data_IF_332030944413
#
_entry.id   IF_332030944413
#
_cell.length_a   1.000
_cell.length_b   1.000
_cell.length_c   1.000
_cell.angle_alpha   90.00
_cell.angle_beta   90.00
_cell.angle_gamma   90.00
#
_symmetry.space_group_name_H-M   'P 1'
#
loop_
_entity.id
_entity.type
_entity.pdbx_description
1 polymer ?
#
# COMPACT_ATOMS: atom_id res chain seq x y z
N UNK A 1 6.07 58.12 46.51
CA UNK A 1 6.78 56.83 46.55
C UNK A 1 5.98 55.58 46.13
N UNK A 2 4.60 55.61 46.24
CA UNK A 2 3.63 54.30 46.01
C UNK A 2 3.69 54.34 44.43
N UNK A 3 3.32 55.46 43.80
CA UNK A 3 2.88 55.19 42.22
C UNK A 3 4.35 54.73 41.43
N UNK A 4 5.56 55.57 41.76
CA UNK A 4 6.91 54.36 41.06
C UNK A 4 6.76 52.95 41.69
N UNK A 5 6.71 52.46 42.60
CA UNK A 5 6.36 51.24 43.40
C UNK A 5 5.10 50.39 42.61
N UNK A 6 4.29 50.87 42.53
CA UNK A 6 2.97 50.41 41.60
C UNK A 6 3.74 49.59 39.68
N UNK A 7 4.27 51.20 39.77
CA UNK A 7 4.62 51.16 37.86
C UNK A 7 6.11 49.97 37.62
N UNK A 8 6.74 50.59 38.77
CA UNK A 8 8.19 49.18 38.89
C UNK A 8 7.05 47.40 38.42
N UNK A 9 6.26 47.88 39.68
CA UNK A 9 6.13 45.91 39.90
C UNK A 9 5.39 46.04 38.62
N UNK A 10 4.39 46.56 37.86
CA UNK A 10 3.47 46.34 36.76
C UNK A 10 4.48 46.16 35.44
N UNK A 11 5.58 46.94 35.73
CA UNK A 11 7.28 46.85 34.72
C UNK A 11 7.41 45.37 34.75
N UNK A 12 8.15 45.28 36.13
CA UNK A 12 8.45 43.65 36.21
C UNK A 12 7.59 42.10 35.84
N UNK A 13 5.98 42.48 36.55
CA UNK A 13 5.46 41.81 35.91
C UNK A 13 5.22 41.63 34.45
N UNK A 14 5.13 42.75 33.94
CA UNK A 14 5.01 42.99 32.49
C UNK A 14 6.54 42.31 31.67
N UNK A 15 7.37 42.75 31.98
CA UNK A 15 8.47 41.67 31.39
C UNK A 15 8.32 40.41 31.51
N UNK A 16 8.48 39.66 33.08
CA UNK A 16 8.17 38.64 33.66
C UNK A 16 6.80 37.31 32.45
N UNK A 17 6.19 38.42 32.06
CA UNK A 17 4.97 37.38 31.65
C UNK A 17 5.44 37.26 30.03
N UNK A 18 5.91 38.39 29.63
CA UNK A 18 6.67 38.37 28.06
C UNK A 18 7.56 37.44 28.03
N UNK A 19 8.64 37.42 29.04
CA UNK A 19 9.61 36.42 28.79
C UNK A 19 8.80 34.74 29.28
N UNK A 20 7.95 34.44 29.91
CA UNK A 20 7.30 33.60 29.69
C UNK A 20 7.07 33.32 28.85
N UNK A 21 5.91 33.92 28.20
CA UNK A 21 5.03 33.55 26.39
C UNK A 21 6.10 33.17 25.96
N UNK A 22 6.85 34.46 25.52
CA UNK A 22 8.29 34.67 24.54
C UNK A 22 9.17 32.41 25.01
N UNK A 23 9.36 32.46 25.97
CA UNK A 23 9.97 31.00 26.36
C UNK A 23 8.92 29.64 25.92
N UNK A 24 7.50 29.72 26.11
CA UNK A 24 6.43 29.12 25.75
C UNK A 24 6.81 29.11 24.44
N UNK A 25 6.25 29.69 23.86
CA UNK A 25 6.32 30.41 22.44
C UNK A 25 7.62 29.63 21.33
N UNK A 26 8.88 29.99 22.10
CA UNK A 26 9.69 28.96 21.36
C UNK A 26 10.14 27.44 21.67
N UNK A 27 9.49 27.64 22.76
CA UNK A 27 9.50 25.71 23.07
C UNK A 27 8.22 25.31 22.27
N UNK A 28 7.45 26.01 22.14
CA UNK A 28 6.44 24.89 21.17
C UNK A 28 6.87 24.99 19.71
N UNK A 29 7.41 25.68 19.22
CA UNK A 29 8.14 26.00 18.05
C UNK A 29 8.72 24.93 17.43
N UNK A 30 9.93 25.22 18.66
CA UNK A 30 10.90 23.90 18.42
C UNK A 30 10.46 22.86 18.43
N UNK A 31 9.57 22.05 19.31
CA UNK A 31 8.79 21.18 19.43
C UNK A 31 7.90 20.75 17.80
N UNK A 32 7.37 21.86 17.32
CA UNK A 32 6.52 21.85 16.52
C UNK A 32 7.37 21.40 15.06
N UNK A 33 8.75 21.57 15.01
CA UNK A 33 9.56 21.54 13.80
C UNK A 33 9.76 19.99 14.19
N UNK A 34 10.69 19.61 15.41
CA UNK A 34 10.69 18.39 15.58
C UNK A 34 9.53 17.07 15.18
N UNK A 35 8.65 17.64 15.78
CA UNK A 35 7.63 16.93 15.33
C UNK A 35 7.42 16.71 13.62
N UNK A 36 7.23 17.63 12.69
CA UNK A 36 7.16 17.72 11.64
C UNK A 36 7.84 17.22 10.72
N UNK A 37 9.36 17.06 11.25
CA UNK A 37 10.41 15.32 10.93
C UNK A 37 10.18 14.00 10.80
N UNK A 38 9.70 14.36 12.39
CA UNK A 38 9.21 12.63 12.25
C UNK A 38 7.89 12.11 12.16
N UNK A 39 6.92 13.41 11.80
CA UNK A 39 5.44 12.98 11.19
C UNK A 39 5.72 12.54 9.28
N UNK A 40 7.11 13.39 8.81
CA UNK A 40 7.29 13.49 7.76
C UNK A 40 7.86 11.79 7.32
N UNK A 41 8.94 11.26 8.32
CA UNK A 41 9.17 10.40 8.14
C UNK A 41 8.21 8.74 8.61
N UNK A 42 7.30 9.49 9.10
CA UNK A 42 6.27 8.59 9.52
C UNK A 42 5.35 8.32 7.94
N UNK A 43 5.18 9.37 7.23
CA UNK A 43 4.47 9.51 5.89
C UNK A 43 5.17 8.43 5.31
N UNK A 44 6.71 8.43 4.62
CA UNK A 44 7.26 8.15 3.76
C UNK A 44 7.38 6.34 4.19
N UNK A 45 7.31 6.09 5.22
CA UNK A 45 7.18 4.35 6.48
C UNK A 45 5.53 4.49 5.35
N UNK A 46 4.42 5.02 5.91
CA UNK A 46 3.25 5.03 5.44
C UNK A 46 3.42 4.19 3.93
N UNK A 47 4.09 5.33 3.12
CA UNK A 47 3.98 5.14 1.46
C UNK A 47 5.20 3.09 0.96
N UNK A 48 6.16 3.33 1.68
CA UNK A 48 6.82 2.15 2.22
C UNK A 48 6.28 1.00 2.30
N UNK A 49 5.00 0.75 2.82
CA UNK A 49 4.12 -0.42 3.35
C UNK A 49 2.87 -0.20 2.21
N UNK A 50 2.55 0.51 1.95
CA UNK A 50 1.58 0.12 0.81
C UNK A 50 2.30 0.17 -0.47
N UNK A 51 3.39 0.63 -1.25
CA UNK A 51 4.15 -0.26 -2.00
C UNK A 51 4.61 -1.49 -1.97
N UNK A 52 4.61 -2.15 -0.76
CA UNK A 52 5.23 -3.87 -0.28
C UNK A 52 3.84 -4.31 0.08
N UNK A 53 2.78 -4.02 0.37
CA UNK A 53 1.32 -4.19 0.17
C UNK A 53 0.93 -4.53 -1.23
N UNK A 54 1.26 -3.22 -2.02
CA UNK A 54 1.09 -3.40 -3.58
C UNK A 54 1.51 -4.09 -4.38
N UNK A 55 2.97 -4.44 -4.11
CA UNK A 55 4.04 -5.88 -4.58
C UNK A 55 3.83 -6.76 -4.40
N UNK A 56 2.56 -7.23 -3.63
CA UNK A 56 2.10 -8.21 -3.01
C UNK A 56 0.66 -9.10 -3.70
N UNK A 57 0.31 -8.23 -4.26
CA UNK A 57 -0.44 -8.51 -5.13
C UNK A 57 0.01 -9.78 -6.40
N UNK A 58 -0.25 -10.83 -6.79
CA UNK A 58 -0.23 -11.59 -7.62
C UNK A 58 -1.36 -11.39 -8.67
N UNK A 59 -1.38 -10.86 -10.12
CA UNK A 59 -2.38 -11.33 -11.07
C UNK A 59 -2.93 -12.75 -11.51
N UNK A 60 -2.39 -13.78 -10.77
CA UNK A 60 -2.73 -14.89 -10.99
C UNK A 60 -3.94 -15.39 -9.70
N UNK A 61 -3.49 -15.01 -8.71
CA UNK A 61 -4.22 -14.88 -7.56
C UNK A 61 -5.51 -14.55 -7.68
N UNK A 62 -5.56 -13.17 -8.42
CA UNK A 62 -6.44 -12.12 -8.50
C UNK A 62 -7.25 -12.91 -9.61
N UNK A 63 -6.88 -13.29 -10.54
CA UNK A 63 -7.34 -14.21 -11.75
C UNK A 63 -8.08 -15.16 -11.06
N UNK A 64 -7.64 -16.08 -10.14
CA UNK A 64 -8.33 -17.19 -9.64
C UNK A 64 -9.46 -17.02 -9.15
N UNK A 65 -9.55 -15.73 -8.28
CA UNK A 65 -10.49 -15.14 -7.43
C UNK A 65 -11.50 -14.75 -8.46
N UNK A 66 -11.07 -14.00 -9.57
CA UNK A 66 -12.49 -13.60 -10.34
C UNK A 66 -13.06 -14.90 -10.91
N UNK A 67 -12.46 -15.61 -11.45
CA UNK A 67 -12.95 -17.08 -11.91
C UNK A 67 -14.01 -17.70 -11.30
N UNK A 68 -13.46 -18.02 -10.13
CA UNK A 68 -14.32 -18.70 -9.01
C UNK A 68 -15.31 -17.64 -8.21
N UNK A 69 -15.75 -15.83 -8.88
CA UNK A 69 -16.73 -15.40 -8.61
C UNK A 69 -17.79 -15.40 -9.67
N UNK A 70 -16.94 -15.50 -11.16
CA UNK A 70 -17.57 -16.04 -11.95
C UNK A 70 -18.76 -17.05 -11.95
N UNK A 71 -18.07 -18.22 -11.70
CA UNK A 71 -18.50 -19.58 -11.72
C UNK A 71 -19.57 -19.73 -10.29
N UNK A 72 -19.14 -18.95 -9.28
CA UNK A 72 -20.41 -18.88 -7.71
C UNK A 72 -21.64 -17.99 -8.60
N UNK A 73 -21.57 -16.78 -9.26
CA UNK A 73 -22.56 -15.85 -10.37
C UNK A 73 -23.62 -17.26 -11.18
N UNK A 74 -22.90 -17.38 -11.99
CA UNK A 74 -23.45 -18.85 -12.91
C UNK A 74 -24.09 -19.78 -12.41
N UNK A 75 -23.51 -20.78 -11.42
CA UNK A 75 -24.57 -21.07 -10.13
C UNK A 75 -25.80 -20.76 -9.56
N UNK A 76 -25.68 -19.28 -8.92
CA UNK A 76 -26.87 -18.76 -8.59
C UNK A 76 -27.52 -18.48 -9.58
N UNK A 77 -27.19 -18.20 -11.27
CA UNK A 77 -28.51 -18.00 -12.46
C UNK A 77 -28.51 -19.09 -12.94
N UNK A 78 -28.22 -20.50 -12.63
CA UNK A 78 -28.45 -21.67 -13.24
C UNK A 78 -28.24 -21.59 -14.48
N UNK A 79 -26.79 -20.94 -15.02
CA UNK A 79 -26.16 -21.07 -16.09
C UNK A 79 -25.26 -22.53 -16.05
N UNK A 80 -25.36 -23.18 -17.00
CA UNK A 80 -24.92 -24.23 -17.44
C UNK A 80 -24.12 -24.34 -18.99
N UNK A 81 -23.02 -25.39 -18.98
CA UNK A 81 -21.90 -25.10 -20.47
C UNK A 81 -20.92 -23.98 -20.68
N UNK A 82 -20.92 -23.55 -19.68
CA UNK A 82 -19.95 -22.09 -19.09
C UNK A 82 -18.26 -22.86 -19.59
N UNK A 83 -17.69 -22.45 -20.32
CA UNK A 83 -16.25 -22.82 -20.24
C UNK A 83 -15.82 -21.33 -20.63
N UNK A 84 -14.26 -21.52 -19.87
CA UNK A 84 -13.58 -20.12 -19.91
C UNK A 84 -12.60 -20.15 -20.62
N UNK A 85 -12.51 -19.82 -22.31
CA UNK A 85 -11.26 -19.59 -23.14
C UNK A 85 -9.72 -19.54 -22.44
N UNK A 86 -9.22 -20.43 -22.81
CA UNK A 86 -7.24 -20.04 -22.30
C UNK A 86 -7.10 -18.45 -22.99
N UNK A 87 -7.57 -18.29 -24.45
CA UNK A 87 -7.33 -16.87 -24.45
C UNK A 87 -7.62 -16.07 -23.63
N UNK A 88 -8.72 -15.89 -22.98
CA UNK A 88 -9.90 -14.94 -21.80
C UNK A 88 -8.57 -15.06 -20.94
N UNK A 89 -7.73 -16.46 -20.44
CA UNK A 89 -6.85 -16.28 -19.13
C UNK A 89 -5.70 -15.33 -19.37
N UNK A 90 -4.96 -15.13 -20.66
CA UNK A 90 -3.89 -14.22 -20.78
C UNK A 90 -4.34 -12.71 -20.92
N UNK A 91 -5.57 -12.75 -21.61
CA UNK A 91 -5.95 -11.30 -21.55
C UNK A 91 -6.46 -10.93 -19.71
N UNK A 92 -7.14 -11.52 -19.22
CA UNK A 92 -7.25 -11.18 -17.59
C UNK A 92 -6.18 -11.21 -16.90
N UNK A 93 -5.16 -11.76 -17.23
CA UNK A 93 -3.89 -11.97 -16.37
C UNK A 93 -3.13 -10.63 -16.50
N UNK A 94 -3.18 -10.18 -17.98
CA UNK A 94 -2.29 -8.72 -18.65
C UNK A 94 -3.30 -7.76 -17.64
N UNK A 95 -4.65 -7.69 -17.66
CA UNK A 95 -5.42 -6.57 -17.18
C UNK A 95 -4.82 -6.38 -15.89
N UNK A 96 -4.96 -7.30 -14.70
CA UNK A 96 -4.81 -7.11 -13.45
C UNK A 96 -3.18 -7.05 -13.40
N UNK A 97 -2.31 -7.23 -14.17
CA UNK A 97 -0.81 -6.70 -13.83
C UNK A 97 -1.07 -5.38 -14.32
N UNK A 98 -1.58 -4.98 -15.18
CA UNK A 98 -1.94 -3.24 -15.37
C UNK A 98 -2.08 -2.69 -14.58
N UNK A 99 -3.88 -2.94 -13.46
CA UNK A 99 -3.81 -2.34 -12.65
C UNK A 99 -3.00 -2.32 -11.59
N UNK A 100 -2.37 -3.74 -11.55
CA UNK A 100 -1.23 -3.76 -9.73
C UNK A 100 -0.49 -2.91 -10.29
N UNK A 101 0.13 -2.18 -11.51
CA UNK A 101 1.09 -1.65 -11.63
C UNK A 101 0.66 -0.11 -11.64
N UNK A 102 -0.82 0.29 -11.87
CA UNK A 102 -1.33 1.60 -11.82
C UNK A 102 -1.86 1.83 -10.73
N UNK A 103 -2.27 1.04 -9.63
CA UNK A 103 -2.39 1.85 -7.87
C UNK A 103 -1.12 1.10 -7.01
N UNK A 104 -0.15 0.59 -7.70
CA UNK A 104 0.86 0.23 -6.71
C UNK A 104 1.75 1.66 -6.82
N UNK A 105 1.94 2.44 -5.61
CA UNK A 105 2.48 4.02 -5.66
C UNK A 105 4.06 3.09 -6.12
N UNK A 106 4.44 4.37 -7.25
CA UNK A 106 6.18 4.26 -7.78
C UNK A 106 6.98 4.52 -6.65
N UNK A 107 7.89 3.93 -6.19
CA UNK A 107 8.81 4.66 -5.33
C UNK A 107 9.98 5.06 -6.32
N UNK A 108 9.89 6.20 -6.91
CA UNK A 108 10.81 6.91 -7.93
C UNK A 108 11.97 7.09 -6.95
N UNK A 109 12.88 8.05 -7.56
CA UNK A 109 14.43 8.47 -6.86
C UNK A 109 14.57 9.30 -6.22
N UNK A 110 13.40 10.28 -6.79
CA UNK A 110 13.55 11.97 -5.98
C UNK A 110 12.68 11.21 -4.37
N UNK A 111 11.87 9.83 -4.36
CA UNK A 111 11.04 9.28 -3.24
C UNK A 111 11.94 9.15 -2.48
N UNK A 112 12.80 8.26 -2.56
CA UNK A 112 13.99 7.68 -2.05
C UNK A 112 14.73 8.68 -1.62
N UNK A 113 15.20 9.56 -2.42
CA UNK A 113 16.15 10.67 -1.86
C UNK A 113 15.77 11.31 -1.03
N UNK A 114 14.22 11.80 -1.24
CA UNK A 114 13.51 12.68 0.06
C UNK A 114 13.33 11.87 1.53
N UNK A 115 13.28 10.48 1.37
CA UNK A 115 13.31 9.58 2.57
C UNK A 115 14.67 9.87 3.28
N UNK A 116 15.76 9.89 2.42
CA UNK A 116 17.13 9.59 3.50
C UNK A 116 17.45 10.78 3.41
N UNK A 117 17.08 11.69 2.94
CA UNK A 117 17.35 13.57 3.50
C UNK A 117 16.27 13.72 4.97
N UNK A 118 15.45 12.40 5.03
CA UNK A 118 14.23 13.32 6.04
C UNK A 118 15.06 12.56 6.97
N UNK A 119 15.76 11.26 7.08
CA UNK A 119 16.19 10.37 7.79
C UNK A 119 17.59 11.44 8.77
N UNK A 120 18.23 11.98 7.61
CA UNK A 120 19.25 12.92 8.01
C UNK A 120 18.88 13.85 8.87
N UNK A 121 17.91 14.62 8.58
CA UNK A 121 16.76 15.60 9.08
C UNK A 121 16.41 14.98 10.88
N UNK A 122 16.06 14.04 10.83
CA UNK A 122 15.54 13.61 11.67
C UNK A 122 16.79 12.99 12.96
N UNK A 123 17.91 12.83 12.36
CA UNK A 123 18.93 12.73 12.68
C UNK A 123 19.93 13.55 13.60
N UNK A 124 19.41 14.76 13.35
CA UNK A 124 19.63 16.41 14.11
C UNK A 124 19.07 16.52 15.86
N UNK A 125 17.34 15.62 15.32
CA UNK A 125 16.31 15.86 16.32
C UNK A 125 16.43 14.40 17.57
N UNK A 126 16.71 13.33 16.71
CA UNK A 126 16.26 12.09 17.26
C UNK A 126 17.23 11.32 17.03
N UNK A 127 18.82 11.00 16.74
CA UNK A 127 20.08 10.48 16.42
C UNK A 127 19.60 8.93 16.81
N UNK A 128 19.28 8.43 17.79
CA UNK A 128 18.74 6.81 18.23
C UNK A 128 17.67 6.53 17.23
N UNK A 129 16.97 6.99 17.33
CA UNK A 129 15.64 6.81 16.38
C UNK A 129 15.56 7.08 14.63
N UNK A 130 16.98 7.77 14.16
CA UNK A 130 17.31 7.85 12.64
C UNK A 130 18.36 6.55 12.62
N UNK A 131 18.82 6.32 13.68
CA UNK A 131 19.97 4.93 13.06
C UNK A 131 19.20 3.61 13.27
N UNK A 132 18.36 3.79 14.46
CA UNK A 132 17.50 2.61 14.06
C UNK A 132 16.67 2.05 12.56
N UNK A 133 16.34 3.17 12.04
CA UNK A 133 15.56 3.13 10.85
C UNK A 133 16.96 3.10 9.67
N UNK A 134 18.09 3.84 9.77
CA UNK A 134 19.00 4.09 8.45
C UNK A 134 19.80 2.46 8.52
N UNK A 135 19.82 1.79 9.65
CA UNK A 135 20.18 -0.17 9.70
C UNK A 135 19.30 -0.79 9.09
N UNK A 136 18.12 -0.46 8.98
CA UNK A 136 16.95 -1.30 8.04
C UNK A 136 16.74 -1.10 6.47
N UNK A 137 17.74 0.12 6.10
CA UNK A 137 17.75 0.36 4.53
C UNK A 137 18.43 -0.98 3.74
N UNK A 138 18.80 -1.79 4.56
CA UNK A 138 19.47 -3.12 4.04
C UNK A 138 18.40 -3.76 3.28
N UNK A 139 17.47 -3.87 4.24
CA UNK A 139 16.37 -4.59 3.64
C UNK A 139 15.85 -4.51 2.50
N UNK A 140 15.71 -3.29 2.00
CA UNK A 140 14.69 -2.44 0.69
C UNK A 140 15.86 -2.95 -0.28
N UNK A 141 17.39 -2.94 0.28
CA UNK A 141 17.97 -3.30 -0.98
C UNK A 141 18.18 -4.70 -1.39
N UNK A 142 18.06 -5.51 -0.35
CA UNK A 142 18.11 -7.59 -0.39
C UNK A 142 16.84 -7.48 -1.46
N UNK A 143 15.82 -6.68 -1.61
CA UNK A 143 14.57 -7.25 -1.96
C UNK A 143 14.25 -6.66 -3.61
N UNK A 144 14.72 -5.72 -4.47
CA UNK A 144 15.42 -5.23 -4.79
C UNK A 144 16.68 -6.36 -5.83
N UNK A 145 17.30 -6.82 -4.82
CA UNK A 145 18.15 -8.04 -5.45
C UNK A 145 17.19 -9.11 -5.39
N UNK A 146 16.53 -9.49 -4.73
CA UNK A 146 15.94 -10.80 -4.55
C UNK A 146 14.69 -10.45 -6.04
N UNK A 147 14.23 -8.95 -5.99
CA UNK A 147 13.09 -9.15 -7.23
C UNK A 147 14.20 -9.50 -8.78
N UNK A 148 15.24 -8.57 -8.54
CA UNK A 148 15.94 -8.81 -10.17
C UNK A 148 16.57 -10.24 -10.09
N UNK A 149 16.82 -10.70 -8.95
CA UNK A 149 17.39 -12.30 -9.12
C UNK A 149 16.09 -13.28 -9.94
N UNK A 150 15.22 -13.05 -8.97
CA UNK A 150 13.87 -13.60 -9.79
C UNK A 150 13.33 -13.29 -11.12
N UNK A 151 13.30 -12.69 -11.54
CA UNK A 151 13.02 -11.75 -12.64
C UNK A 151 14.31 -12.58 -13.66
N UNK A 152 15.16 -12.73 -13.27
CA UNK A 152 16.66 -13.77 -14.15
C UNK A 152 16.18 -14.65 -14.14
N UNK A 153 16.19 -15.67 -13.06
CA UNK A 153 15.42 -17.04 -12.60
C UNK A 153 14.40 -17.16 -13.22
N UNK A 154 13.54 -16.54 -13.53
CA UNK A 154 11.88 -17.16 -14.25
C UNK A 154 12.23 -16.70 -15.54
N UNK A 155 13.55 -15.83 -16.08
CA UNK A 155 13.83 -15.81 -17.80
C UNK A 155 14.45 -16.95 -18.23
N UNK A 156 15.29 -17.72 -17.03
CA UNK A 156 15.79 -19.16 -17.76
C UNK A 156 14.68 -20.24 -18.15
N UNK A 157 16.03 -21.21 -18.99
CA UNK A 157 14.97 -22.34 -20.11
C UNK A 157 14.05 -23.14 -18.68
N UNK A 158 15.04 -23.64 -17.71
CA UNK A 158 14.63 -24.69 -16.47
C UNK A 158 12.65 -23.89 -16.58
N UNK A 159 12.36 -22.33 -15.85
CA UNK A 159 11.79 -21.88 -15.99
C UNK A 159 10.31 -21.67 -16.87
N UNK A 160 10.65 -22.06 -18.22
CA UNK A 160 10.03 -21.92 -19.37
C UNK A 160 9.36 -24.01 -19.82
N UNK A 161 9.80 -24.48 -18.94
CA UNK A 161 9.48 -25.93 -19.56
C UNK A 161 8.15 -26.04 -19.08
N UNK A 162 7.73 -27.08 -19.71
CA UNK A 162 5.91 -27.32 -19.02
C UNK A 162 5.97 -28.32 -18.76
N UNK A 163 6.44 -28.83 -17.80
CA UNK A 163 6.52 -29.87 -17.08
C UNK A 163 6.63 -29.89 -15.56
N UNK A 164 6.21 -30.73 -14.98
CA UNK A 164 6.50 -30.21 -13.17
C UNK A 164 6.96 -30.04 -12.40
N UNK A 165 8.60 -29.87 -13.59
CA UNK A 165 9.34 -29.23 -12.68
C UNK A 165 9.59 -27.76 -13.10
N UNK A 166 8.94 -27.15 -14.03
CA UNK A 166 9.15 -26.12 -14.16
C UNK A 166 7.53 -24.91 -13.54
N UNK A 167 7.03 -26.03 -13.14
CA UNK A 167 5.83 -25.77 -12.56
C UNK A 167 5.65 -25.64 -10.68
N UNK A 168 7.11 -26.48 -10.53
CA UNK A 168 7.76 -26.81 -8.80
C UNK A 168 8.27 -25.66 -9.05
N UNK A 169 9.16 -24.98 -9.52
CA UNK A 169 9.83 -24.10 -9.74
C UNK A 169 9.34 -22.49 -9.52
N UNK A 170 8.21 -22.78 -10.17
CA UNK A 170 7.46 -21.19 -10.04
C UNK A 170 6.66 -21.20 -8.73
N UNK A 171 6.52 -21.94 -8.30
CA UNK A 171 5.60 -22.31 -7.27
C UNK A 171 6.72 -21.78 -5.99
N UNK A 172 8.07 -22.40 -6.47
CA UNK A 172 9.08 -22.00 -5.13
C UNK A 172 9.39 -20.43 -5.31
N UNK A 173 9.70 -19.87 -6.50
CA UNK A 173 9.56 -18.46 -6.34
C UNK A 173 8.68 -18.07 -5.91
N UNK A 174 7.50 -17.79 -6.07
CA UNK A 174 6.22 -17.19 -5.80
C UNK A 174 6.65 -17.46 -4.24
N UNK A 175 6.54 -18.21 -3.42
CA UNK A 175 7.23 -18.50 -1.73
C UNK A 175 7.93 -17.83 -1.69
N UNK A 176 8.94 -18.11 -1.89
CA UNK A 176 10.19 -17.08 -1.65
C UNK A 176 10.06 -16.10 -1.63
N UNK A 177 9.41 -15.25 -2.49
CA UNK A 177 9.10 -13.88 -2.99
C UNK A 177 7.80 -13.30 -1.84
N UNK A 178 6.95 -14.61 -1.74
CA UNK A 178 6.20 -14.01 -0.62
C UNK A 178 6.37 -13.80 0.63
N UNK A 179 7.42 -14.65 0.92
CA UNK A 179 7.84 -14.74 2.12
C UNK A 179 9.49 -13.57 2.59
N UNK A 180 9.35 -13.01 1.23
CA UNK A 180 10.47 -11.91 1.09
C UNK A 180 9.75 -10.85 1.55
N UNK A 181 8.76 -10.45 0.91
CA UNK A 181 8.02 -9.35 1.19
C UNK A 181 6.68 -9.32 2.52
N UNK A 182 6.61 -10.35 3.12
CA UNK A 182 5.97 -10.45 4.43
C UNK A 182 7.25 -10.07 5.45
N UNK A 183 8.34 -10.31 5.50
CA UNK A 183 9.56 -10.02 6.71
C UNK A 183 9.60 -8.64 6.39
N UNK A 184 10.03 -7.76 5.11
CA UNK A 184 9.82 -6.57 5.10
C UNK A 184 8.73 -5.80 5.33
N UNK A 185 7.41 -6.75 5.18
CA UNK A 185 6.18 -5.71 5.55
C UNK A 185 5.76 -5.91 7.42
N UNK A 186 7.06 -7.01 7.78
CA UNK A 186 6.91 -6.80 9.62
C UNK A 186 7.95 -6.26 9.73
N UNK A 187 8.96 -5.47 8.88
CA UNK A 187 10.43 -4.46 9.58
C UNK A 187 9.82 -2.93 9.21
N UNK A 188 9.04 -3.01 8.11
CA UNK A 188 8.47 -1.78 7.84
C UNK A 188 7.42 -1.33 9.16
N UNK A 189 6.45 -2.27 9.58
CA UNK A 189 5.30 -2.04 10.44
C UNK A 189 6.13 -1.76 11.79
N UNK A 190 7.22 -2.47 12.03
CA UNK A 190 7.99 -2.28 13.44
C UNK A 190 7.99 -0.78 13.70
N UNK A 191 8.86 -0.39 12.43
CA UNK A 191 9.52 0.93 12.24
C UNK A 191 7.84 2.19 12.44
N UNK A 192 7.19 1.86 11.89
CA UNK A 192 5.85 2.39 11.75
C UNK A 192 5.59 2.70 12.91
N UNK A 193 5.44 1.71 14.29
CA UNK A 193 4.97 1.14 15.45
C UNK A 193 5.98 2.26 16.36
N UNK A 194 7.52 2.24 15.85
CA UNK A 194 8.27 2.94 16.63
C UNK A 194 8.53 4.66 16.09
N UNK A 195 8.25 4.98 15.04
CA UNK A 195 8.21 6.77 14.75
C UNK A 195 6.81 7.33 15.04
N UNK A 196 5.80 6.47 14.87
CA UNK A 196 4.76 6.69 15.39
C UNK A 196 4.35 7.12 17.07
N UNK A 197 5.22 6.28 17.86
CA UNK A 197 5.31 6.24 19.66
C UNK A 197 6.05 7.88 19.45
N UNK A 198 7.20 8.35 18.82
CA UNK A 198 7.56 9.61 18.78
C UNK A 198 7.05 10.84 17.89
N UNK A 199 5.79 10.65 17.29
CA UNK A 199 4.92 11.45 16.94
C UNK A 199 3.57 11.44 18.26
N UNK A 200 3.69 11.02 19.27
CA UNK A 200 2.71 11.12 20.12
C UNK A 200 1.22 9.81 20.63
N UNK A 201 1.03 9.75 21.17
CA UNK A 201 -0.19 8.53 21.53
C UNK A 201 -0.88 8.81 20.28
N UNK A 202 -1.97 9.55 19.98
CA UNK A 202 -3.02 9.34 19.04
C UNK A 202 -2.34 8.99 17.71
N UNK A 203 -1.24 9.22 17.32
CA UNK A 203 -0.71 8.92 15.90
C UNK A 203 -0.13 6.99 16.16
N UNK A 204 -0.04 6.60 17.42
CA UNK A 204 0.87 5.26 17.71
C UNK A 204 -0.59 4.61 17.62
N UNK A 205 -1.58 4.81 17.76
CA UNK A 205 -2.89 4.27 18.08
C UNK A 205 -3.83 3.63 16.75
N UNK A 206 -3.48 5.38 15.84
CA UNK A 206 -3.72 5.36 14.56
C UNK A 206 -2.84 3.75 13.41
N UNK A 207 -1.61 4.39 13.87
CA UNK A 207 -0.63 3.63 13.32
C UNK A 207 -0.86 2.06 13.44
N UNK A 208 -1.04 1.73 14.73
CA UNK A 208 -1.43 0.21 15.24
C UNK A 208 -2.49 -0.10 14.44
N UNK A 209 -3.78 0.39 14.52
CA UNK A 209 -4.68 0.43 13.72
C UNK A 209 -4.47 -0.12 12.35
N UNK A 210 -3.97 0.70 11.53
CA UNK A 210 -3.31 0.28 10.20
C UNK A 210 -2.59 -0.92 10.01
N UNK A 211 -1.49 -1.63 11.00
CA UNK A 211 -0.85 -2.38 11.25
C UNK A 211 -1.68 -3.30 11.34
N UNK A 212 -2.47 -3.69 12.74
CA UNK A 212 -3.44 -4.46 12.84
C UNK A 212 -4.32 -5.44 11.86
N UNK A 213 -4.78 -4.07 10.92
CA UNK A 213 -5.11 -4.55 9.65
C UNK A 213 -4.37 -4.75 8.94
N UNK A 214 -4.26 -5.76 8.50
CA UNK A 214 -3.64 -7.14 8.01
C UNK A 214 -4.93 -7.11 6.46
N UNK A 215 -4.92 -6.01 5.88
CA UNK A 215 -5.25 -6.73 4.77
C UNK A 215 -4.15 -7.75 4.23
N UNK A 216 -4.28 -8.85 4.58
CA UNK A 216 -4.25 -9.87 3.22
C UNK A 216 -4.35 -9.04 1.63
N UNK A 217 -3.42 -8.37 1.49
CA UNK A 217 -3.65 -8.16 -0.54
C UNK A 217 -4.59 -9.22 -1.09
N UNK A 218 -5.52 -9.62 -0.56
CA UNK A 218 -6.75 -10.17 -1.09
C UNK A 218 -7.26 -8.56 -1.39
N UNK A 219 -7.23 -8.10 -2.29
CA UNK A 219 -7.84 -6.92 -3.36
C UNK A 219 -8.95 -8.14 -2.54
N UNK A 220 -10.15 -7.88 -1.80
CA UNK A 220 -11.53 -8.81 -1.88
C UNK A 220 -12.15 -8.45 -2.98
N UNK A 221 -12.32 -9.14 -4.40
CA UNK A 221 -13.20 -9.12 -5.36
C UNK A 221 -15.21 -9.02 -4.66
N UNK A 222 -15.08 -9.34 -3.55
CA UNK A 222 -16.11 -8.65 -2.81
C UNK A 222 -16.73 -7.24 -2.91
N UNK A 223 -15.64 -6.18 -2.55
CA UNK A 223 -16.20 -4.93 -2.97
C UNK A 223 -16.18 -4.83 -4.39
N UNK A 224 -15.78 -5.84 -5.74
CA UNK A 224 -16.42 -5.57 -7.03
C UNK A 224 -17.29 -5.91 -7.20
N UNK A 225 -18.69 -5.36 -7.44
CA UNK A 225 -19.84 -5.85 -7.59
C UNK A 225 -19.67 -6.20 -9.10
N UNK A 226 -19.12 -7.65 -9.42
CA UNK A 226 -19.29 -8.20 -10.26
C UNK A 226 -20.95 -8.60 -11.53
N UNK A 227 -21.61 -8.89 -9.76
CA UNK A 227 -23.13 -9.23 -10.33
C UNK A 227 -23.50 -8.42 -11.39
N UNK A 228 -23.38 -7.20 -10.20
CA UNK A 228 -23.79 -5.68 -11.36
C UNK A 228 -23.49 -5.98 -12.55
N UNK A 229 -22.57 -5.77 -13.00
CA UNK A 229 -21.80 -5.87 -14.49
C UNK A 229 -22.70 -7.09 -15.21
N UNK A 230 -22.46 -8.41 -15.12
CA UNK A 230 -22.96 -9.63 -15.63
C UNK A 230 -24.32 -9.11 -15.60
N UNK A 231 -25.35 -8.68 -14.81
CA UNK A 231 -26.58 -8.42 -15.13
C UNK A 231 -27.17 -7.68 -16.04
N UNK A 232 -26.05 -6.96 -15.99
CA UNK A 232 -26.10 -5.10 -17.34
C UNK A 232 -25.56 -5.89 -18.47
N UNK A 233 -24.85 -6.89 -18.53
CA UNK A 233 -24.37 -7.37 -19.75
C UNK A 233 -25.41 -8.46 -20.56
N UNK A 234 -26.57 -9.67 -19.26
CA UNK A 234 -26.76 -10.22 -19.75
C UNK A 234 -28.68 -9.92 -20.09
N UNK A 235 -29.19 -8.21 -19.67
CA UNK A 235 -30.03 -7.80 -20.09
C UNK A 235 -29.75 -7.00 -21.56
N UNK A 236 -28.36 -6.36 -21.84
CA UNK A 236 -28.48 -6.18 -22.96
C UNK A 236 -28.28 -6.82 -23.97
N UNK A 237 -27.78 -8.31 -23.86
CA UNK A 237 -27.85 -9.48 -24.28
C UNK A 237 -28.95 -9.91 -24.61
N UNK A 238 -30.30 -10.12 -23.65
CA UNK A 238 -31.36 -10.24 -24.15
C UNK A 238 -32.20 -9.09 -24.97
N UNK A 239 -31.81 -8.48 -24.19
CA UNK A 239 -32.38 -7.18 -25.21
C UNK A 239 -32.32 -6.76 -27.23
N UNK A 240 -30.91 -7.58 -27.28
CA UNK A 240 -30.36 -7.99 -28.98
C UNK A 240 -31.12 -8.86 -29.31
N UNK A 241 -30.60 -10.01 -28.85
CA UNK A 241 -31.46 -11.40 -29.30
C UNK A 241 -33.13 -11.22 -29.48
N UNK A 242 -33.88 -10.44 -28.14
CA UNK A 242 -35.43 -10.30 -28.85
C UNK A 242 -35.41 -9.48 -29.97
N UNK A 243 -34.51 -7.76 -30.23
CA UNK A 243 -34.75 -8.09 -31.56
C UNK A 243 -34.74 -8.45 -32.91
N UNK A 244 -33.59 -9.13 -32.71
CA UNK A 244 -33.40 -9.96 -33.74
C UNK A 244 -34.49 -10.98 -34.21
N UNK A 245 -34.97 -11.29 -32.93
CA UNK A 245 -36.39 -12.29 -33.63
C UNK A 245 -37.39 -12.00 -33.81
N UNK A 246 -37.76 -10.55 -33.59
CA UNK A 246 -39.04 -9.69 -33.76
C UNK A 246 -38.53 -9.10 -35.43
N UNK A 247 -37.23 -9.04 -36.26
CA UNK A 247 -37.22 -8.67 -37.40
C UNK A 247 -37.10 -9.84 -38.22
N UNK A 248 -36.82 -10.87 -37.55
CA UNK A 248 -37.08 -12.68 -38.39
C UNK A 248 -38.39 -12.66 -38.58
N UNK A 249 -39.75 -12.10 -37.72
CA UNK A 249 -40.78 -12.32 -38.12
C UNK A 249 -41.86 -11.76 -38.56
N UNK A 250 -41.30 -10.16 -38.86
CA UNK A 250 -41.58 -9.59 -40.17
C UNK A 250 -41.32 -9.19 -41.47
N UNK A 251 -40.47 -10.31 -41.60
CA UNK A 251 -39.64 -10.64 -43.00
C UNK A 251 -40.08 -12.21 -43.17
N UNK A 252 -40.97 -13.01 -42.99
CA UNK A 252 -41.69 -13.93 -43.41
C UNK A 252 -43.10 -14.15 -43.97
#
# INVERSE_FOLDING_TARGET
>A
MEVQVIASLIGVGGITLSALLGGFGYFFKVRAESLKVTRQTLFYLLEFRAHTLASAFDSSELYEQYIKRCEKYFEQKKIEGIDFPAENKQLMLAFFSQLIEQITPQLSSDFIDGYENTIVNLAKEKPILAYKLRGKEVSSKMVNVQKIYLEQVQNTELFRLDNGIGEFLKKQVSEVHNKGLSEILKVIEEDLLLVSKACGFIHYLKVRSIVKKRIKPSMSMDEINIEEVFDGMFMAFSKHVSKDVEHAEENG
#
